data_IF_337866371209
#
_entry.id   IF_337866371209
#
_cell.length_a   1.000
_cell.length_b   1.000
_cell.length_c   1.000
_cell.angle_alpha   90.00
_cell.angle_beta   90.00
_cell.angle_gamma   90.00
#
_symmetry.space_group_name_H-M   'P 1'
#
loop_
_entity.id
_entity.type
_entity.pdbx_description
1 polymer ?
#
# COMPACT_ATOMS: atom_id res chain seq x y z
N UNK A 1 44.62 32.90 62.27
CA UNK A 1 45.89 32.98 60.86
C UNK A 1 45.26 31.55 60.02
N UNK A 2 44.76 32.14 58.80
CA UNK A 2 44.11 31.30 57.58
C UNK A 2 45.65 31.29 57.07
N UNK A 3 46.11 30.01 56.31
CA UNK A 3 46.75 29.70 54.90
C UNK A 3 46.46 28.72 54.32
N UNK A 4 45.90 29.01 53.13
CA UNK A 4 45.65 28.89 51.86
C UNK A 4 46.30 27.84 51.40
N UNK A 5 45.93 26.54 51.58
CA UNK A 5 46.80 25.31 50.17
C UNK A 5 45.64 25.29 48.69
N UNK A 6 46.60 25.69 47.82
CA UNK A 6 46.00 25.65 46.35
C UNK A 6 46.41 24.21 46.17
N UNK A 7 45.36 23.29 45.71
CA UNK A 7 46.12 21.97 44.80
C UNK A 7 45.48 22.60 43.01
N UNK A 8 46.93 22.51 42.65
CA UNK A 8 46.70 22.30 41.27
C UNK A 8 46.75 21.17 40.76
N UNK A 9 45.60 20.73 39.94
CA UNK A 9 45.42 19.65 39.20
C UNK A 9 46.00 19.61 37.96
N UNK A 10 47.06 18.94 37.41
CA UNK A 10 47.76 18.85 35.87
C UNK A 10 46.75 18.03 35.12
N UNK A 11 45.71 18.13 34.30
CA UNK A 11 45.28 17.21 33.34
C UNK A 11 45.90 16.89 31.86
N UNK A 12 46.45 15.63 32.42
CA UNK A 12 47.30 15.39 31.24
C UNK A 12 46.19 14.59 29.97
N UNK A 13 45.97 15.08 28.95
CA UNK A 13 44.96 14.95 27.57
C UNK A 13 46.06 13.98 27.08
N UNK A 14 45.97 12.86 27.07
CA UNK A 14 46.28 11.75 26.03
C UNK A 14 45.26 11.87 24.79
N UNK A 15 45.81 12.67 23.70
CA UNK A 15 44.96 12.56 22.40
C UNK A 15 45.17 10.96 21.98
N UNK A 16 44.00 10.06 21.65
CA UNK A 16 43.71 9.24 21.35
C UNK A 16 43.68 9.39 19.42
N UNK A 17 44.73 9.48 18.44
CA UNK A 17 44.11 9.21 17.65
C UNK A 17 43.40 7.65 17.15
N UNK A 18 42.09 8.05 17.34
CA UNK A 18 41.21 6.81 16.66
C UNK A 18 41.27 7.40 15.07
N UNK A 19 41.63 6.56 14.36
CA UNK A 19 41.97 6.14 13.04
C UNK A 19 40.35 6.38 12.17
N UNK A 20 39.42 7.31 11.96
CA UNK A 20 38.47 7.30 11.42
C UNK A 20 38.26 6.92 10.16
N UNK A 21 38.10 5.35 10.30
CA UNK A 21 37.88 4.49 8.94
C UNK A 21 37.08 5.60 8.14
N UNK A 22 36.97 6.31 6.59
CA UNK A 22 36.10 6.95 6.15
C UNK A 22 35.23 5.14 5.87
N UNK A 23 33.58 5.76 6.57
CA UNK A 23 32.21 5.12 5.76
C UNK A 23 32.60 5.20 4.01
N UNK A 24 32.17 3.92 3.78
CA UNK A 24 32.50 3.82 2.23
C UNK A 24 31.50 5.27 1.80
N UNK A 25 32.20 5.80 0.71
CA UNK A 25 31.30 6.95 0.32
C UNK A 25 29.97 6.78 -0.16
N UNK A 26 29.11 7.52 0.40
CA UNK A 26 27.52 7.76 -0.38
C UNK A 26 27.83 7.70 -1.39
N UNK A 27 27.43 6.69 -2.65
CA UNK A 27 27.39 6.78 -4.07
C UNK A 27 26.78 8.04 -4.62
N UNK A 28 27.48 8.82 -4.84
CA UNK A 28 26.85 9.82 -5.59
C UNK A 28 25.34 9.98 -5.92
N UNK A 29 24.23 10.54 -5.27
CA UNK A 29 22.84 10.75 -6.05
C UNK A 29 23.35 11.29 -7.75
N UNK A 30 22.63 10.77 -8.44
CA UNK A 30 22.68 10.98 -9.62
C UNK A 30 21.75 12.53 -9.68
N UNK A 31 22.25 13.54 -9.76
CA UNK A 31 21.70 14.91 -9.27
C UNK A 31 19.83 14.58 -10.42
N UNK A 32 20.14 14.16 -11.26
CA UNK A 32 18.78 13.85 -12.17
C UNK A 32 17.60 12.95 -11.68
N UNK A 33 17.91 12.25 -10.44
CA UNK A 33 17.46 11.19 -10.18
C UNK A 33 16.44 11.55 -8.39
N UNK A 34 15.40 10.97 -8.56
CA UNK A 34 14.61 10.74 -7.09
C UNK A 34 14.06 9.67 -7.04
N UNK A 35 13.73 9.58 -5.20
CA UNK A 35 12.91 8.44 -4.90
C UNK A 35 11.75 8.76 -5.39
N UNK A 36 10.98 6.97 -5.91
CA UNK A 36 9.82 7.43 -6.15
C UNK A 36 9.13 6.04 -5.26
N UNK A 37 8.07 5.77 -4.63
CA UNK A 37 7.10 4.91 -4.43
C UNK A 37 6.82 4.25 -5.72
N UNK A 38 7.39 2.57 -5.82
CA UNK A 38 6.83 1.47 -6.98
C UNK A 38 5.67 0.97 -6.73
N UNK A 39 5.67 0.00 -5.57
CA UNK A 39 4.46 -0.32 -4.72
C UNK A 39 4.43 0.14 -2.85
N UNK A 40 2.59 -0.17 -3.02
CA UNK A 40 2.92 -0.22 -1.31
C UNK A 40 1.39 -0.96 -1.03
N UNK A 41 0.83 -0.85 0.39
CA UNK A 41 0.02 -1.39 0.82
C UNK A 41 -0.32 -0.78 1.94
N UNK A 42 -1.31 -0.68 2.61
CA UNK A 42 -2.16 -0.20 3.65
C UNK A 42 -2.03 -1.14 4.52
N UNK A 43 -1.31 -1.48 5.75
CA UNK A 43 -1.00 -2.09 6.70
C UNK A 43 -1.87 -1.81 8.19
N UNK A 44 -2.05 -3.43 8.48
CA UNK A 44 -3.25 -3.21 10.04
C UNK A 44 -2.69 -3.74 11.04
N UNK A 45 -3.29 -3.24 12.03
CA UNK A 45 -2.81 -4.04 13.54
C UNK A 45 -3.26 -5.33 13.55
N UNK A 46 -2.45 -6.25 14.03
CA UNK A 46 -2.58 -7.87 14.01
C UNK A 46 -4.11 -8.21 14.33
N UNK A 47 -4.47 -7.57 15.34
CA UNK A 47 -6.24 -8.01 15.27
C UNK A 47 -7.26 -6.58 14.51
N UNK A 48 -7.72 -7.98 13.36
CA UNK A 48 -8.94 -7.45 12.89
C UNK A 48 -9.91 -7.74 13.72
N UNK A 49 -11.25 -7.72 14.09
CA UNK A 49 -12.27 -8.03 14.53
C UNK A 49 -13.37 -8.39 13.60
N UNK A 50 -13.08 -8.59 12.34
CA UNK A 50 -13.71 -8.74 11.29
C UNK A 50 -13.19 -10.42 10.57
N UNK A 51 -11.70 -10.17 10.41
CA UNK A 51 -10.86 -10.86 9.75
C UNK A 51 -10.20 -11.93 10.56
N UNK A 52 -10.50 -11.65 12.13
CA UNK A 52 -9.90 -12.52 12.71
C UNK A 52 -8.33 -12.45 13.25
N UNK A 53 -7.21 -13.00 13.91
CA UNK A 53 -6.01 -12.74 14.04
C UNK A 53 -5.34 -13.85 13.47
N UNK A 54 -3.87 -13.65 12.60
CA UNK A 54 -3.33 -14.48 12.30
C UNK A 54 -2.33 -14.76 13.50
N UNK A 55 -1.67 -15.65 13.48
CA UNK A 55 -0.95 -16.49 14.51
C UNK A 55 0.61 -16.21 14.61
N UNK A 56 0.88 -15.50 14.14
CA UNK A 56 2.30 -15.10 13.08
C UNK A 56 3.06 -15.79 13.15
N UNK A 57 4.54 -15.47 13.14
CA UNK A 57 5.65 -16.45 12.90
C UNK A 57 6.75 -16.62 13.80
N UNK A 58 7.71 -18.06 13.79
CA UNK A 58 8.54 -18.64 14.39
C UNK A 58 9.71 -19.03 14.18
N UNK A 59 10.55 -18.15 13.93
CA UNK A 59 11.74 -19.03 13.40
C UNK A 59 12.07 -19.23 11.86
N UNK A 60 11.27 -18.34 11.21
CA UNK A 60 11.43 -18.75 9.62
C UNK A 60 11.35 -17.38 8.82
N UNK A 61 11.81 -17.72 7.19
CA UNK A 61 11.39 -16.84 6.24
C UNK A 61 10.39 -16.71 5.75
N UNK A 62 9.76 -15.35 5.23
CA UNK A 62 8.45 -15.41 4.75
C UNK A 62 9.24 -14.70 3.01
N UNK A 63 9.09 -15.20 2.28
CA UNK A 63 9.77 -14.37 0.80
C UNK A 63 7.97 -13.68 0.07
N UNK A 64 7.76 -12.93 -0.22
CA UNK A 64 6.47 -11.82 0.26
C UNK A 64 6.94 -11.36 -1.50
N UNK A 65 5.72 -11.57 -2.49
CA UNK A 65 5.64 -11.31 -3.51
C UNK A 65 4.83 -9.54 -3.93
N UNK A 66 5.67 -9.14 -5.21
CA UNK A 66 5.31 -7.23 -5.12
C UNK A 66 5.17 -7.36 -6.69
N UNK A 67 4.35 -6.63 -7.02
CA UNK A 67 4.81 -5.99 -8.54
C UNK A 67 4.77 -4.76 -8.70
N UNK A 68 5.93 -4.13 -9.06
CA UNK A 68 6.39 -2.58 -9.29
C UNK A 68 5.27 -2.19 -10.38
N UNK A 69 5.31 -1.09 -10.14
CA UNK A 69 4.13 -0.42 -11.42
C UNK A 69 5.41 0.57 -12.09
N UNK A 70 6.27 1.17 -11.31
CA UNK A 70 7.10 1.63 -12.49
C UNK A 70 8.71 1.04 -12.34
N UNK A 71 10.07 1.27 -13.15
CA UNK A 71 11.06 0.69 -12.82
C UNK A 71 12.14 1.72 -12.30
N UNK A 72 13.50 1.08 -12.16
CA UNK A 72 14.59 1.69 -11.45
C UNK A 72 15.74 1.20 -11.41
N UNK A 73 16.82 1.55 -11.24
CA UNK A 73 17.78 1.14 -10.69
C UNK A 73 18.78 1.07 -9.66
N UNK A 74 17.96 1.36 -8.66
CA UNK A 74 18.28 1.37 -7.06
C UNK A 74 16.95 1.01 -6.46
N UNK A 75 17.14 0.01 -5.42
CA UNK A 75 15.43 -0.20 -4.57
C UNK A 75 15.69 0.21 -3.26
N UNK A 76 15.07 0.38 -2.43
CA UNK A 76 15.15 0.31 -1.18
C UNK A 76 13.32 -0.18 -0.58
N UNK A 77 13.54 -1.06 0.79
CA UNK A 77 12.31 -1.51 1.37
C UNK A 77 11.92 -0.65 2.61
N UNK A 78 10.14 -0.39 2.03
CA UNK A 78 9.73 0.34 4.04
C UNK A 78 9.06 -1.14 4.33
N UNK A 79 9.27 -1.39 6.06
CA UNK A 79 8.30 -2.41 6.59
C UNK A 79 8.08 -1.22 7.78
N UNK A 80 7.03 -1.88 8.29
CA UNK A 80 6.12 -0.93 9.40
C UNK A 80 5.60 -2.21 10.83
N UNK A 81 5.66 -2.05 11.67
CA UNK A 81 5.13 -3.06 12.94
C UNK A 81 4.58 -2.27 13.68
N UNK A 82 2.77 -2.65 13.34
CA UNK A 82 1.87 -2.14 14.59
C UNK A 82 1.71 -2.99 15.61
N UNK A 83 2.56 -4.01 15.93
CA UNK A 83 2.18 -4.98 17.10
C UNK A 83 2.48 -4.25 18.06
N UNK A 84 2.22 -4.94 19.19
CA UNK A 84 1.89 -4.63 20.73
C UNK A 84 4.07 -4.56 21.10
N UNK A 85 4.19 -4.91 20.54
CA UNK A 85 6.15 -5.47 20.83
C UNK A 85 6.94 -5.70 19.67
N UNK A 86 8.26 -4.73 19.97
CA UNK A 86 9.25 -4.59 18.93
C UNK A 86 9.73 -5.99 18.05
N UNK A 87 9.52 -5.64 16.54
CA UNK A 87 9.44 -6.58 15.63
C UNK A 87 11.23 -6.63 15.27
N UNK A 88 11.97 -8.03 15.79
CA UNK A 88 13.26 -8.41 15.24
C UNK A 88 12.70 -8.89 13.73
N UNK A 89 13.84 -8.44 12.96
CA UNK A 89 14.26 -8.82 11.22
C UNK A 89 15.47 -9.63 11.54
N UNK A 90 16.22 -10.67 11.36
CA UNK A 90 17.12 -10.98 12.03
C UNK A 90 17.93 -11.21 10.11
N UNK A 91 17.32 -10.92 9.12
CA UNK A 91 17.51 -11.17 7.80
C UNK A 91 16.69 -10.35 6.89
N UNK A 92 17.02 -9.72 5.93
CA UNK A 92 15.99 -9.15 4.38
C UNK A 92 16.97 -8.90 3.44
N UNK A 93 16.20 -9.32 2.66
CA UNK A 93 16.99 -9.57 1.24
C UNK A 93 15.67 -9.14 -0.20
N UNK A 94 15.82 -8.71 -1.21
CA UNK A 94 15.30 -8.34 -2.32
C UNK A 94 15.76 -8.97 -3.67
N UNK A 95 14.83 -9.00 -4.25
CA UNK A 95 15.22 -9.92 -5.99
C UNK A 95 14.21 -9.86 -6.46
N UNK A 96 14.81 -9.80 -8.42
CA UNK A 96 13.13 -10.35 -9.32
C UNK A 96 12.91 -11.62 -8.84
N UNK A 97 11.51 -11.95 -9.17
CA UNK A 97 10.81 -13.18 -9.02
C UNK A 97 11.41 -13.90 -10.02
N UNK A 98 11.65 -15.69 -10.07
CA UNK A 98 11.56 -16.32 -11.24
C UNK A 98 9.77 -16.81 -11.80
N UNK A 99 9.88 -17.69 -10.48
CA UNK A 99 8.66 -18.48 -10.40
C UNK A 99 8.20 -18.42 -8.80
N UNK A 100 6.79 -18.98 -8.41
CA UNK A 100 6.97 -19.18 -7.57
C UNK A 100 7.33 -18.76 -6.61
N UNK A 101 7.98 -19.53 -5.66
CA UNK A 101 8.93 -18.78 -4.43
C UNK A 101 10.22 -18.96 -4.78
N UNK A 102 10.88 -19.09 -6.17
CA UNK A 102 11.91 -19.05 -6.73
C UNK A 102 12.45 -17.53 -7.23
N UNK A 103 13.97 -17.48 -7.14
CA UNK A 103 14.48 -16.09 -7.52
C UNK A 103 15.36 -15.92 -8.58
N UNK A 104 15.34 -15.15 -9.43
CA UNK A 104 16.71 -14.94 -10.41
C UNK A 104 18.18 -14.62 -9.84
N UNK A 105 18.91 -15.70 -10.36
CA UNK A 105 19.84 -15.63 -9.61
C UNK A 105 21.06 -14.51 -9.24
N UNK A 106 21.53 -14.19 -10.06
CA UNK A 106 21.69 -13.00 -10.01
C UNK A 106 21.68 -11.66 -9.67
N UNK A 107 19.54 -11.40 -9.41
CA UNK A 107 19.37 -10.75 -9.27
C UNK A 107 19.08 -10.45 -7.03
N UNK A 108 19.72 -11.42 -6.51
CA UNK A 108 19.32 -11.64 -4.99
C UNK A 108 20.39 -10.36 -4.43
N UNK A 109 19.86 -9.65 -3.47
CA UNK A 109 20.87 -8.20 -2.93
C UNK A 109 20.04 -8.51 -1.96
N UNK A 110 21.17 -8.45 -0.52
CA UNK A 110 20.84 -8.26 0.97
C UNK A 110 20.41 -7.10 1.24
N UNK A 111 19.79 -6.52 2.24
CA UNK A 111 18.66 -5.37 2.42
C UNK A 111 19.75 -5.16 3.69
N UNK A 112 20.31 -3.85 4.29
CA UNK A 112 20.92 -3.59 5.39
C UNK A 112 19.70 -2.32 5.66
N UNK A 113 20.06 -2.24 7.21
CA UNK A 113 19.55 -0.78 7.64
C UNK A 113 20.29 -0.12 8.46
N UNK A 114 21.03 1.25 7.71
CA UNK A 114 22.25 1.94 8.90
C UNK A 114 23.16 1.41 8.59
N UNK A 115 23.30 -0.24 7.48
CA UNK A 115 24.67 -0.66 7.39
C UNK A 115 24.43 -1.77 8.00
N UNK A 116 23.59 -2.02 8.71
CA UNK A 116 23.18 -3.16 9.47
C UNK A 116 22.79 -4.65 8.93
N UNK A 117 22.80 -5.81 8.91
CA UNK A 117 22.15 -6.91 8.19
C UNK A 117 20.30 -7.22 8.73
N UNK A 118 20.37 -6.69 10.37
CA UNK A 118 19.13 -6.96 11.18
C UNK A 118 19.09 -5.40 11.76
N UNK A 119 17.26 -5.08 11.64
CA UNK A 119 16.93 -3.95 12.32
C UNK A 119 15.55 -5.00 13.42
N UNK A 120 15.43 -3.98 14.45
CA UNK A 120 14.54 -4.30 15.52
C UNK A 120 13.63 -2.69 15.06
N UNK A 121 12.55 -3.03 14.86
CA UNK A 121 11.10 -2.37 14.67
C UNK A 121 10.20 -2.03 15.76
N UNK A 122 10.55 -0.68 16.18
CA UNK A 122 9.45 -0.84 17.16
C UNK A 122 7.92 -0.54 17.25
N UNK A 123 7.14 -0.29 17.99
CA UNK A 123 5.52 -0.45 17.47
C UNK A 123 5.43 1.24 16.82
N UNK A 124 4.49 0.81 15.74
CA UNK A 124 4.19 1.75 15.28
C UNK A 124 5.05 2.81 14.61
N UNK A 125 6.53 2.11 14.24
CA UNK A 125 7.33 2.80 13.53
C UNK A 125 7.10 2.01 11.88
N UNK A 126 8.00 3.24 11.10
CA UNK A 126 8.31 2.80 9.73
C UNK A 126 9.92 3.10 9.61
N UNK A 127 10.57 1.97 9.00
CA UNK A 127 12.03 1.93 8.63
C UNK A 127 11.91 1.38 6.87
N UNK A 128 13.26 2.14 7.07
CA UNK A 128 13.75 1.69 5.26
C UNK A 128 14.93 1.16 5.19
N UNK A 129 15.05 0.59 4.21
CA UNK A 129 16.30 -0.38 4.15
C UNK A 129 17.29 0.53 3.51
N UNK A 130 18.93 0.87 3.69
CA UNK A 130 19.73 1.19 3.14
C UNK A 130 19.41 1.00 1.21
N UNK A 131 19.72 1.79 0.67
CA UNK A 131 19.57 1.48 -0.76
C UNK A 131 20.18 0.34 -1.92
N UNK A 132 19.84 -0.59 -2.53
CA UNK A 132 20.77 -1.37 -3.16
C UNK A 132 21.01 -1.07 -4.89
N UNK A 133 21.55 -1.26 -5.17
CA UNK A 133 21.48 -1.51 -6.91
C UNK A 133 21.03 -2.81 -7.47
N UNK A 134 19.97 -2.56 -7.95
CA UNK A 134 18.83 -3.69 -8.50
C UNK A 134 18.12 -2.99 -9.55
N UNK A 135 18.46 -2.98 -11.36
CA UNK A 135 17.58 -2.71 -12.08
C UNK A 135 15.97 -3.18 -11.93
N UNK A 136 15.39 -2.80 -11.71
CA UNK A 136 13.73 -2.95 -11.59
C UNK A 136 12.93 -2.65 -12.84
N UNK A 137 12.92 -3.79 -13.60
CA UNK A 137 11.46 -3.27 -14.73
C UNK A 137 10.41 -2.61 -14.08
N UNK A 138 9.74 -2.00 -15.10
CA UNK A 138 8.20 -1.47 -14.68
C UNK A 138 7.39 -3.27 -14.89
N UNK A 139 6.56 -3.10 -13.61
CA UNK A 139 5.50 -4.29 -14.05
C UNK A 139 6.16 -5.93 -13.54
N UNK A 140 7.67 -6.02 -13.07
CA UNK A 140 8.12 -6.78 -12.55
C UNK A 140 7.65 -7.39 -10.93
N UNK A 141 7.67 -8.75 -10.95
CA UNK A 141 7.42 -8.73 -10.01
C UNK A 141 8.90 -9.40 -8.76
N UNK A 142 8.74 -8.80 -7.94
CA UNK A 142 9.59 -9.15 -6.90
C UNK A 142 9.01 -9.44 -5.55
N UNK A 143 10.23 -10.30 -5.49
CA UNK A 143 10.32 -11.35 -4.29
C UNK A 143 11.21 -10.22 -2.85
N UNK A 144 10.02 -10.21 -1.70
CA UNK A 144 10.99 -9.66 -0.46
C UNK A 144 10.90 -11.24 0.24
N UNK A 145 12.63 -11.17 1.03
CA UNK A 145 12.78 -12.18 1.92
C UNK A 145 12.90 -11.57 3.42
N UNK A 146 12.05 -11.51 4.37
CA UNK A 146 12.47 -11.21 5.71
C UNK A 146 12.18 -12.27 6.53
N UNK A 147 13.28 -12.79 7.52
CA UNK A 147 13.57 -13.79 8.24
C UNK A 147 12.94 -13.40 9.50
N UNK A 148 12.41 -14.12 10.83
CA UNK A 148 12.26 -13.80 11.84
C UNK A 148 12.79 -14.71 12.63
N UNK A 149 13.74 -14.39 13.75
CA UNK A 149 14.34 -15.56 14.31
C UNK A 149 13.79 -15.53 15.26
N UNK A 150 12.94 -15.13 15.79
CA UNK A 150 11.99 -15.84 17.31
C UNK A 150 10.22 -15.73 16.75
N UNK A 151 9.73 -15.51 18.02
CA UNK A 151 8.43 -15.77 17.66
C UNK A 151 7.91 -14.16 17.97
N UNK A 152 7.24 -14.04 16.63
CA UNK A 152 6.61 -12.71 16.78
C UNK A 152 5.37 -12.53 17.15
N UNK A 153 4.50 -13.33 17.74
CA UNK A 153 3.15 -13.62 17.93
C UNK A 153 2.30 -12.75 16.87
N UNK A 154 1.02 -12.44 17.04
CA UNK A 154 0.43 -11.85 15.76
C UNK A 154 0.92 -10.74 15.18
N UNK A 155 1.31 -11.00 13.79
CA UNK A 155 1.58 -9.86 13.28
C UNK A 155 0.87 -8.56 12.21
N UNK A 156 1.57 -7.45 12.39
CA UNK A 156 1.48 -6.60 11.27
C UNK A 156 1.03 -6.76 10.26
N UNK A 157 0.10 -6.83 9.38
CA UNK A 157 -0.58 -7.11 7.80
C UNK A 157 -1.35 -6.57 7.37
N UNK A 158 -1.10 -7.13 5.78
CA UNK A 158 -1.83 -6.66 4.85
C UNK A 158 -3.18 -7.75 4.49
N UNK A 159 -4.33 -7.66 4.76
CA UNK A 159 -5.12 -9.21 5.02
C UNK A 159 -5.76 -8.61 3.33
N UNK A 160 -6.11 -9.69 2.36
CA UNK A 160 -6.68 -9.51 1.15
C UNK A 160 -5.72 -9.05 0.25
N UNK A 161 -4.10 -9.42 0.63
CA UNK A 161 -3.44 -9.29 -0.80
C UNK A 161 -3.43 -9.75 -2.19
N UNK A 162 -4.23 -10.66 -2.15
CA UNK A 162 -4.86 -11.17 -3.76
C UNK A 162 -3.23 -11.75 -4.89
N UNK A 163 -2.35 -11.96 -3.76
CA UNK A 163 -1.11 -12.41 -4.20
C UNK A 163 0.01 -13.62 -3.42
N UNK A 164 0.03 -14.53 -3.90
CA UNK A 164 0.41 -15.72 -3.27
C UNK A 164 1.73 -15.16 -2.62
N UNK A 165 2.32 -15.23 -1.30
CA UNK A 165 3.65 -15.56 -0.90
C UNK A 165 3.52 -16.74 0.03
N UNK A 166 5.01 -17.01 0.32
CA UNK A 166 5.61 -17.89 0.26
C UNK A 166 6.53 -18.07 2.25
N UNK A 167 5.92 -19.33 3.05
CA UNK A 167 6.36 -19.29 4.13
C UNK A 167 7.71 -20.36 4.27
N UNK A 168 8.87 -20.25 5.04
CA UNK A 168 9.92 -21.63 4.93
C UNK A 168 9.20 -22.43 6.13
N UNK A 169 9.99 -23.22 6.03
CA UNK A 169 10.10 -24.15 7.29
C UNK A 169 11.13 -23.42 8.51
N UNK A 170 11.40 -23.84 9.75
CA UNK A 170 12.41 -22.88 10.46
C UNK A 170 13.62 -22.88 9.44
N UNK A 171 14.43 -21.17 9.64
CA UNK A 171 15.45 -21.49 9.47
C UNK A 171 15.56 -19.55 8.54
N UNK A 172 16.73 -19.42 8.39
CA UNK A 172 16.65 -18.05 7.65
C UNK A 172 17.13 -18.95 5.52
N UNK A 173 16.29 -18.29 5.22
CA UNK A 173 16.01 -19.01 3.74
C UNK A 173 16.60 -17.26 2.56
N UNK A 174 16.51 -16.28 3.41
CA UNK A 174 16.75 -15.32 2.55
C UNK A 174 17.56 -15.08 1.41
N UNK A 175 18.31 -15.64 0.95
CA UNK A 175 19.09 -15.78 0.37
C UNK A 175 18.92 -16.99 -0.58
N UNK A 176 17.81 -17.69 -0.53
CA UNK A 176 17.84 -18.94 -0.97
C UNK A 176 17.01 -18.83 -2.49
N UNK A 177 17.93 -19.17 -3.90
CA UNK A 177 17.18 -18.99 -4.71
C UNK A 177 15.86 -19.96 -5.10
N UNK A 178 16.12 -21.16 -4.47
CA UNK A 178 14.87 -21.83 -4.69
C UNK A 178 14.50 -22.20 -3.35
N UNK A 179 14.02 -21.37 -2.35
CA UNK A 179 13.41 -21.62 -0.98
C UNK A 179 12.83 -22.48 -0.90
N UNK A 180 13.03 -23.38 -0.28
CA UNK A 180 12.11 -24.03 0.62
C UNK A 180 10.63 -23.71 1.09
N UNK A 181 9.58 -23.95 1.01
CA UNK A 181 8.03 -23.45 0.90
C UNK A 181 7.58 -24.61 2.27
N UNK A 182 7.11 -24.54 3.15
CA UNK A 182 6.42 -24.89 3.98
C UNK A 182 4.72 -24.88 4.05
N UNK A 183 4.30 -23.80 3.77
CA UNK A 183 3.15 -23.62 3.24
C UNK A 183 3.05 -21.87 2.68
N UNK A 184 2.06 -21.18 2.34
CA UNK A 184 1.96 -20.15 1.80
C UNK A 184 1.23 -18.86 3.13
N UNK A 185 1.07 -17.74 2.78
CA UNK A 185 0.65 -16.50 3.41
C UNK A 185 -0.99 -16.64 3.81
N UNK A 186 -1.51 -17.93 2.94
CA UNK A 186 -2.75 -17.97 3.12
C UNK A 186 -3.76 -18.35 4.38
N UNK A 187 -4.47 -17.70 4.57
CA UNK A 187 -5.19 -18.07 5.76
C UNK A 187 -7.23 -17.83 6.12
N UNK A 188 -7.76 -18.88 6.33
CA UNK A 188 -9.21 -18.42 6.65
C UNK A 188 -10.04 -17.90 7.41
N UNK A 189 -10.23 -16.90 6.66
CA UNK A 189 -11.74 -16.11 7.72
C UNK A 189 -12.28 -16.50 8.78
N UNK A 190 -13.27 -15.92 9.32
CA UNK A 190 -14.14 -17.01 10.39
C UNK A 190 -15.24 -17.57 9.58
N UNK A 191 -15.70 -17.21 8.38
CA UNK A 191 -16.58 -17.99 7.60
C UNK A 191 -15.67 -19.19 6.55
N UNK A 192 -14.62 -19.04 6.70
CA UNK A 192 -14.21 -20.19 6.00
C UNK A 192 -13.73 -20.15 4.95
N UNK A 193 -13.40 -18.23 4.22
CA UNK A 193 -13.07 -18.33 3.11
C UNK A 193 -11.33 -18.10 2.98
N UNK A 194 -10.76 -18.44 1.91
CA UNK A 194 -8.99 -18.39 2.00
C UNK A 194 -8.96 -16.67 1.42
N UNK A 195 -8.01 -16.50 1.99
CA UNK A 195 -7.43 -14.98 1.58
C UNK A 195 -5.72 -14.90 1.95
N UNK A 196 -5.04 -14.33 0.88
CA UNK A 196 -3.84 -14.07 1.01
C UNK A 196 -3.23 -12.86 2.11
N UNK A 197 -1.96 -13.17 2.28
CA UNK A 197 -1.58 -11.36 3.57
C UNK A 197 -0.31 -11.56 3.07
N UNK A 198 0.57 -9.78 3.29
CA UNK A 198 1.36 -9.32 2.91
C UNK A 198 1.51 -9.13 4.35
N UNK A 199 2.90 -9.18 5.02
CA UNK A 199 3.22 -8.91 6.53
C UNK A 199 4.12 -8.17 6.78
N UNK A 200 4.21 -7.05 7.19
CA UNK A 200 4.97 -5.80 7.69
C UNK A 200 5.47 -4.79 6.36
N UNK A 201 5.34 -5.49 5.46
CA UNK A 201 5.74 -4.68 4.16
C UNK A 201 4.94 -3.34 3.90
N UNK A 202 5.21 -2.19 4.50
CA UNK A 202 4.92 -1.18 3.58
C UNK A 202 5.12 -0.53 2.18
N UNK A 203 6.10 -0.75 1.95
CA UNK A 203 6.16 -0.54 0.56
C UNK A 203 7.95 -0.88 -0.39
N UNK A 204 7.79 -0.23 -1.85
CA UNK A 204 9.04 -0.37 -2.56
C UNK A 204 9.07 0.58 -2.82
N UNK A 205 10.35 1.54 -3.20
CA UNK A 205 10.78 2.37 -3.88
C UNK A 205 11.59 2.32 -4.51
N UNK A 206 12.06 2.92 -5.65
CA UNK A 206 12.75 3.45 -6.83
C UNK A 206 13.55 4.40 -6.87
N UNK A 207 14.46 4.53 -7.35
CA UNK A 207 15.16 5.32 -8.16
C UNK A 207 14.57 6.31 -9.77
N UNK A 208 13.87 7.20 -9.48
CA UNK A 208 13.39 7.37 -10.76
C UNK A 208 14.40 8.92 -11.76
N UNK A 209 13.44 9.09 -12.80
CA UNK A 209 14.11 10.65 -12.82
C UNK A 209 13.05 11.86 -12.41
N UNK A 210 13.61 13.19 -12.37
CA UNK A 210 13.13 14.04 -11.71
C UNK A 210 11.41 14.24 -11.73
N UNK A 211 11.17 14.25 -12.69
CA UNK A 211 9.76 14.49 -13.02
C UNK A 211 8.41 13.20 -12.84
N UNK A 212 9.48 12.20 -12.24
CA UNK A 212 8.48 11.00 -11.95
C UNK A 212 7.88 11.25 -10.70
N UNK A 213 6.12 10.63 -11.27
CA UNK A 213 5.29 11.37 -9.76
C UNK A 213 4.60 9.82 -8.94
N UNK A 214 4.13 10.13 -8.40
CA UNK A 214 3.18 8.80 -7.86
C UNK A 214 1.90 9.25 -7.41
N UNK A 215 0.41 8.20 -7.95
CA UNK A 215 -1.00 8.58 -7.55
C UNK A 215 -0.94 7.75 -6.08
N UNK A 216 -1.33 7.48 -5.22
CA UNK A 216 -1.64 7.09 -4.41
C UNK A 216 -3.36 6.75 -4.10
N UNK A 217 -3.99 6.07 -3.98
CA UNK A 217 -5.32 5.66 -4.33
C UNK A 217 -5.99 5.37 -2.86
N UNK A 218 -6.44 5.93 -2.11
CA UNK A 218 -7.32 5.59 -1.43
C UNK A 218 -8.90 5.10 -1.50
N UNK A 219 -8.53 3.85 -0.68
CA UNK A 219 -9.80 3.00 -0.96
C UNK A 219 -10.71 2.46 -0.04
N UNK A 220 -11.31 1.24 -0.08
CA UNK A 220 -11.95 0.48 0.21
C UNK A 220 -11.89 -1.49 -0.56
N UNK A 221 -12.41 -2.08 -0.51
CA UNK A 221 -12.42 -3.43 -0.96
C UNK A 221 -12.23 -3.35 -2.52
N UNK A 222 -13.21 -2.47 -3.40
CA UNK A 222 -13.17 -2.47 -4.76
C UNK A 222 -11.47 -2.23 -5.42
N UNK A 223 -11.16 -1.01 -4.26
CA UNK A 223 -9.45 -0.79 -4.40
C UNK A 223 -8.42 -1.81 -4.18
N UNK A 224 -8.90 -2.38 -3.25
CA UNK A 224 -7.92 -3.69 -2.82
C UNK A 224 -7.57 -4.96 -3.75
N UNK A 225 -8.91 -4.77 -4.21
CA UNK A 225 -9.46 -5.80 -5.66
C UNK A 225 -10.39 -7.04 -4.89
N UNK A 226 -11.02 -7.12 -4.29
CA UNK A 226 -11.71 -7.86 -4.02
C UNK A 226 -12.32 -8.48 -4.96
N UNK A 227 -12.29 -10.12 -5.20
CA UNK A 227 -12.91 -10.97 -6.44
C UNK A 227 -11.96 -10.64 -7.49
N UNK A 228 -10.75 -10.48 -7.68
CA UNK A 228 -9.54 -9.85 -8.92
C UNK A 228 -9.09 -11.74 -8.73
N UNK A 229 -8.39 -12.36 -9.78
CA UNK A 229 -7.88 -13.33 -9.56
C UNK A 229 -6.61 -13.15 -9.24
N UNK A 230 -6.49 -13.94 -7.69
CA UNK A 230 -4.95 -14.28 -7.54
C UNK A 230 -4.27 -14.08 -8.27
N UNK A 231 -2.78 -13.65 -7.66
CA UNK A 231 -1.69 -13.68 -8.82
C UNK A 231 -1.78 -13.36 -10.10
N UNK A 232 -2.87 -12.54 -10.83
CA UNK A 232 -3.06 -11.94 -11.69
C UNK A 232 -3.04 -10.53 -11.77
N UNK A 233 -2.33 -9.92 -10.98
CA UNK A 233 -2.56 -8.25 -11.19
C UNK A 233 -3.69 -7.81 -11.30
N UNK A 234 -5.04 -8.10 -11.14
CA UNK A 234 -6.19 -7.66 -11.97
C UNK A 234 -6.65 -6.26 -11.10
N UNK A 235 -6.34 -5.99 -10.05
CA UNK A 235 -7.57 -5.01 -9.38
C UNK A 235 -7.24 -4.02 -10.48
N UNK A 236 -8.22 -3.10 -10.19
CA UNK A 236 -8.30 -1.75 -11.20
C UNK A 236 -6.71 -0.81 -11.10
N UNK A 237 -6.06 -0.65 -10.06
CA UNK A 237 -4.91 0.40 -10.07
C UNK A 237 -3.62 -0.63 -10.56
N UNK A 238 -3.77 -2.23 -10.47
CA UNK A 238 -2.74 -2.77 -11.43
C UNK A 238 -3.11 -2.61 -12.69
N UNK A 239 -4.29 -2.47 -13.67
CA UNK A 239 -4.45 -2.22 -14.56
C UNK A 239 -3.99 -0.65 -15.35
N UNK A 240 -4.12 0.24 -14.04
CA UNK A 240 -3.86 1.72 -14.30
C UNK A 240 -2.53 1.89 -14.88
N UNK A 241 -1.70 1.00 -13.85
CA UNK A 241 -0.37 1.03 -13.92
C UNK A 241 0.06 0.15 -15.55
N UNK A 242 -0.20 -0.99 -15.79
CA UNK A 242 -0.06 -1.25 -16.74
C UNK A 242 -0.33 -0.03 -17.94
N UNK A 243 -1.51 0.60 -18.33
CA UNK A 243 -1.59 1.38 -19.22
C UNK A 243 -1.06 2.63 -19.15
N UNK A 244 -0.20 3.60 -18.06
CA UNK A 244 0.54 4.38 -17.61
C UNK A 244 1.98 4.03 -18.14
N UNK A 245 2.35 2.50 -17.77
CA UNK A 245 3.63 1.63 -18.60
C UNK A 245 3.82 1.86 -20.28
N UNK A 246 2.63 2.11 -20.92
CA UNK A 246 2.88 2.54 -21.99
C UNK A 246 2.57 3.57 -22.89
N UNK A 247 2.76 4.63 -22.05
CA UNK A 247 2.64 6.12 -22.20
C UNK A 247 3.94 6.45 -22.70
N UNK A 248 4.37 6.80 -24.06
CA UNK A 248 4.95 7.52 -24.61
C UNK A 248 6.05 8.69 -23.30
N UNK A 249 7.23 8.41 -23.31
CA UNK A 249 7.98 9.98 -22.37
C UNK A 249 8.27 9.92 -21.19
N UNK A 250 8.83 10.91 -20.87
CA UNK A 250 9.72 10.52 -19.39
C UNK A 250 8.37 10.92 -18.26
N UNK A 251 7.77 10.50 -18.62
CA UNK A 251 6.19 11.03 -17.05
C UNK A 251 5.43 9.58 -16.94
N UNK A 252 6.61 8.63 -15.81
CA UNK A 252 6.40 7.70 -15.18
C UNK A 252 5.08 8.35 -14.44
N UNK A 253 4.40 7.35 -14.12
CA UNK A 253 3.76 7.51 -12.37
C UNK A 253 3.87 6.11 -11.85
N UNK A 254 4.15 5.86 -10.73
CA UNK A 254 4.22 5.16 -9.97
C UNK A 254 2.41 4.71 -9.17
N UNK A 255 1.89 3.86 -9.48
CA UNK A 255 0.73 3.29 -8.85
C UNK A 255 0.43 2.76 -7.38
N UNK A 256 -0.24 3.13 -6.45
CA UNK A 256 0.14 3.01 -4.96
C UNK A 256 -1.53 2.73 -4.19
N UNK A 257 -1.53 1.40 -4.39
CA UNK A 257 -2.84 0.97 -3.70
C UNK A 257 -2.57 0.90 -1.88
N UNK A 258 -3.82 1.89 -1.63
CA UNK A 258 -4.00 1.90 -0.15
C UNK A 258 -5.48 1.37 -0.06
N UNK A 259 -6.08 0.80 -0.74
CA UNK A 259 -7.25 -0.02 -0.57
C UNK A 259 -7.02 -0.88 0.74
N UNK A 260 -8.26 -0.93 1.63
CA UNK A 260 -8.33 -1.90 2.83
C UNK A 260 -10.03 -2.38 2.63
N UNK A 261 -9.74 -3.55 2.49
CA UNK A 261 -10.91 -4.76 2.33
C UNK A 261 -12.40 -3.80 3.94
N UNK A 262 -12.85 -3.57 3.63
CA UNK A 262 -14.30 -3.15 4.42
C UNK A 262 -14.28 -1.76 4.90
N UNK A 263 -12.86 -1.10 4.76
CA UNK A 263 -12.38 0.41 5.58
C UNK A 263 -13.61 1.52 5.15
N UNK A 264 -13.61 2.13 6.15
CA UNK A 264 -15.01 3.30 5.76
C UNK A 264 -14.43 4.30 5.51
N UNK A 265 -14.99 5.66 5.21
CA UNK A 265 -13.82 6.82 5.49
C UNK A 265 -14.29 7.80 6.38
N UNK A 266 -15.09 7.58 7.13
CA UNK A 266 -15.48 8.03 8.92
C UNK A 266 -15.66 7.43 10.51
N UNK A 267 -15.96 6.11 10.34
CA UNK A 267 -15.70 5.31 11.12
C UNK A 267 -14.52 4.19 11.19
N UNK A 268 -13.73 3.67 11.91
CA UNK A 268 -12.72 2.22 12.40
C UNK A 268 -14.05 1.02 12.55
N UNK A 269 -13.61 0.32 11.74
CA UNK A 269 -14.09 -1.39 11.51
C UNK A 269 -12.92 -2.32 11.01
N UNK A 270 -12.98 -1.89 9.80
CA UNK A 270 -11.74 -2.58 9.37
C UNK A 270 -10.36 -1.49 8.98
N UNK A 271 -9.44 -1.36 10.31
CA UNK A 271 -8.25 -0.64 10.54
C UNK A 271 -8.73 0.66 11.06
N UNK A 272 -7.98 1.45 11.10
CA UNK A 272 -8.24 3.01 11.18
C UNK A 272 -9.28 3.28 10.34
N UNK A 273 -9.97 4.36 10.40
CA UNK A 273 -11.08 5.04 8.93
C UNK A 273 -10.12 5.62 8.12
N UNK A 274 -10.79 6.13 7.34
CA UNK A 274 -10.06 7.02 5.71
C UNK A 274 -9.29 8.23 5.94
N UNK A 275 -10.11 8.51 7.19
CA UNK A 275 -9.42 9.99 7.52
C UNK A 275 -8.50 10.08 8.89
N UNK A 276 -8.55 9.33 9.35
CA UNK A 276 -7.34 8.75 10.19
C UNK A 276 -5.77 8.41 10.06
N UNK A 277 -6.34 7.20 8.75
CA UNK A 277 -4.70 6.50 8.26
C UNK A 277 -4.30 7.35 6.61
N UNK A 278 -4.93 8.42 6.31
CA UNK A 278 -5.01 9.02 5.22
C UNK A 278 -3.19 9.70 5.26
N UNK A 279 -2.72 10.21 6.31
CA UNK A 279 -1.47 11.00 6.06
C UNK A 279 -0.40 9.83 6.23
N UNK A 280 -0.65 8.66 7.20
CA UNK A 280 -0.12 7.62 7.24
C UNK A 280 0.54 6.91 5.97
N UNK A 281 -0.83 6.53 5.58
CA UNK A 281 -1.04 5.67 4.18
C UNK A 281 -0.90 5.90 3.03
N UNK A 282 -1.11 7.24 2.79
CA UNK A 282 -1.24 8.34 1.60
C UNK A 282 -0.37 9.29 1.43
N UNK A 283 -0.28 9.88 2.11
CA UNK A 283 0.75 11.31 1.82
C UNK A 283 1.72 11.65 2.60
N UNK A 284 2.22 10.06 3.24
CA UNK A 284 3.65 9.78 3.16
C UNK A 284 4.56 9.24 2.21
N UNK A 285 3.94 9.11 0.81
CA UNK A 285 4.55 8.06 -0.04
C UNK A 285 5.23 9.17 -0.84
N UNK A 286 6.48 8.39 -0.63
CA UNK A 286 7.83 8.78 -1.65
C UNK A 286 7.49 9.14 -2.81
N UNK A 287 7.15 10.59 -3.60
CA UNK A 287 7.21 11.09 -4.83
C UNK A 287 5.79 11.05 -5.38
N UNK A 288 5.18 11.32 -4.23
CA UNK A 288 3.79 11.78 -4.45
C UNK A 288 3.00 13.23 -5.22
N UNK A 289 2.74 12.82 -5.69
CA UNK A 289 2.15 14.42 -6.84
C UNK A 289 0.45 13.79 -6.95
N UNK A 290 0.13 12.91 -6.83
CA UNK A 290 -1.77 12.96 -7.02
C UNK A 290 -2.44 11.81 -6.07
N UNK A 291 -3.66 12.16 -5.91
CA UNK A 291 -4.29 11.14 -5.28
C UNK A 291 -5.64 10.69 -5.99
N UNK A 292 -5.80 9.37 -6.06
CA UNK A 292 -7.22 9.26 -5.92
C UNK A 292 -8.16 8.73 -4.85
N UNK A 293 -9.53 9.37 -4.65
CA UNK A 293 -10.21 8.69 -3.36
C UNK A 293 -11.07 7.87 -3.88
N UNK A 294 -11.79 6.95 -3.67
CA UNK A 294 -12.95 6.18 -3.68
C UNK A 294 -13.08 5.56 -2.35
N UNK A 295 -14.09 6.25 -1.61
CA UNK A 295 -14.32 5.76 -0.84
C UNK A 295 -15.30 6.70 -0.08
N UNK A 296 -16.37 5.36 0.59
CA UNK A 296 -17.41 6.33 1.22
C UNK A 296 -18.78 4.61 1.43
N UNK A 297 -18.72 3.62 0.27
CA UNK A 297 -19.93 2.51 0.37
C UNK A 297 -19.99 2.15 1.46
N UNK A 298 -18.96 1.71 1.94
CA UNK A 298 -18.76 1.20 3.27
C UNK A 298 -19.47 2.13 4.53
N UNK A 299 -19.57 3.26 4.62
CA UNK A 299 -20.25 3.77 5.80
C UNK A 299 -21.53 4.19 5.18
N UNK A 300 -22.21 3.97 4.06
CA UNK A 300 -23.63 3.80 3.77
C UNK A 300 -24.18 2.47 3.81
N UNK A 301 -23.26 1.34 3.58
CA UNK A 301 -23.75 -0.20 3.64
C UNK A 301 -23.51 -0.59 4.63
N UNK A 302 -22.73 -0.62 5.82
CA UNK A 302 -22.53 -1.50 6.91
C UNK A 302 -22.34 -0.59 8.31
N UNK A 303 -23.74 -0.05 8.64
CA UNK A 303 -23.89 0.74 9.64
C UNK A 303 -24.36 -0.57 10.58
N UNK A 304 -23.95 -1.25 11.67
CA UNK A 304 -24.40 -1.87 12.69
C UNK A 304 -24.88 -1.39 13.91
N UNK A 305 -24.99 -0.19 14.22
CA UNK A 305 -25.28 0.55 15.33
C UNK A 305 -25.77 1.99 14.86
N UNK A 306 -26.89 2.29 15.74
CA UNK A 306 -27.56 3.75 15.00
C UNK A 306 -26.23 5.04 15.44
N UNK A 307 -25.40 4.42 16.06
CA UNK A 307 -24.27 5.74 16.25
C UNK A 307 -23.55 5.51 15.16
N UNK A 308 -22.93 4.55 14.42
CA UNK A 308 -22.43 4.65 13.18
C UNK A 308 -22.93 5.30 11.91
N UNK A 309 -24.18 5.28 11.56
CA UNK A 309 -25.16 6.06 10.69
C UNK A 309 -24.69 7.34 10.40
N UNK A 310 -24.20 7.40 9.06
CA UNK A 310 -23.48 9.01 8.98
C UNK A 310 -24.59 9.55 7.76
N UNK A 311 -24.73 10.86 7.94
CA UNK A 311 -25.57 11.81 6.74
C UNK A 311 -24.63 11.79 5.40
N UNK A 312 -24.97 12.30 4.63
CA UNK A 312 -24.33 12.56 3.29
C UNK A 312 -23.55 13.81 3.90
N UNK A 313 -23.67 14.90 4.61
CA UNK A 313 -22.95 16.14 4.81
C UNK A 313 -21.88 15.37 5.63
N UNK A 314 -22.07 14.45 6.27
CA UNK A 314 -21.00 13.72 7.06
C UNK A 314 -19.95 13.37 5.81
N UNK A 315 -20.42 12.63 4.90
CA UNK A 315 -19.65 11.91 4.52
C UNK A 315 -18.80 13.11 3.45
N UNK A 316 -19.34 13.97 2.81
CA UNK A 316 -18.58 15.33 2.09
C UNK A 316 -18.15 15.94 2.89
N UNK A 317 -18.06 16.12 4.47
CA UNK A 317 -17.53 16.73 5.39
C UNK A 317 -15.91 16.31 5.39
N UNK A 318 -16.13 14.21 5.24
CA UNK A 318 -14.74 13.90 5.52
C UNK A 318 -14.10 13.68 3.98
N UNK A 319 -14.65 13.89 3.00
CA UNK A 319 -14.37 14.11 1.53
C UNK A 319 -13.46 15.28 1.63
N UNK A 320 -14.17 16.24 2.11
CA UNK A 320 -13.00 17.85 2.27
C UNK A 320 -12.54 18.29 2.98
N UNK A 321 -12.18 17.22 4.17
CA UNK A 321 -10.86 16.89 4.93
C UNK A 321 -9.79 16.27 4.06
N UNK A 322 -10.01 15.49 3.12
CA UNK A 322 -9.20 14.83 2.22
C UNK A 322 -8.53 15.38 1.64
N UNK A 323 -9.39 16.47 0.64
CA UNK A 323 -9.10 17.46 -0.12
C UNK A 323 -7.99 18.61 0.33
N UNK A 324 -8.37 19.19 1.47
CA UNK A 324 -7.83 19.97 2.00
C UNK A 324 -6.50 20.13 2.42
N UNK A 325 -6.31 18.28 2.56
CA UNK A 325 -5.12 17.83 3.35
C UNK A 325 -4.02 17.71 1.98
N UNK A 326 -4.68 16.97 1.04
CA UNK A 326 -4.12 16.86 -0.23
C UNK A 326 -3.45 17.98 -0.68
N UNK A 327 -3.93 19.36 -0.73
CA UNK A 327 -3.41 20.87 -1.17
C UNK A 327 -2.58 21.58 -0.55
N UNK A 328 -2.70 20.97 1.05
CA UNK A 328 -1.82 21.53 1.72
C UNK A 328 -0.64 21.23 1.48
N UNK A 329 -0.45 20.00 0.83
CA UNK A 329 1.09 18.97 0.21
C UNK A 329 1.38 19.58 -0.98
N UNK A 330 0.75 20.39 -1.64
CA UNK A 330 0.68 20.19 -2.93
C UNK A 330 0.44 19.36 -3.82
N UNK A 331 -0.46 18.35 -3.63
CA UNK A 331 -1.04 17.24 -3.82
C UNK A 331 -2.33 17.30 -4.72
N UNK A 332 -2.46 17.07 -5.96
CA UNK A 332 -3.62 17.18 -6.60
C UNK A 332 -4.43 15.70 -6.02
N UNK A 333 -5.65 16.00 -6.20
CA UNK A 333 -6.75 14.70 -5.78
C UNK A 333 -7.81 14.77 -6.37
N UNK A 334 -8.39 13.34 -6.84
CA UNK A 334 -9.29 13.26 -7.66
C UNK A 334 -10.71 12.13 -6.86
N UNK A 335 -11.26 12.79 -7.36
CA UNK A 335 -13.07 12.33 -6.64
C UNK A 335 -13.21 11.09 -7.25
N UNK A 336 -13.27 10.24 -7.01
CA UNK A 336 -14.16 8.45 -7.82
C UNK A 336 -15.46 8.60 -7.12
N UNK A 337 -16.42 8.43 -8.08
CA UNK A 337 -17.35 8.52 -7.80
C UNK A 337 -17.97 6.67 -6.99
N UNK A 338 -19.04 6.96 -5.81
CA UNK A 338 -19.10 5.47 -5.48
C UNK A 338 -19.87 4.69 -6.82
N UNK A 339 -19.52 3.56 -6.44
CA UNK A 339 -20.04 2.38 -7.51
C UNK A 339 -21.21 1.77 -7.31
N UNK A 340 -22.16 1.43 -7.87
CA UNK A 340 -23.48 0.64 -7.73
C UNK A 340 -23.41 -0.71 -6.68
N UNK A 341 -24.48 -0.82 -6.00
CA UNK A 341 -24.06 -1.99 -4.64
C UNK A 341 -25.71 -2.52 -4.71
N UNK A 342 -26.50 -2.43 -5.94
CA UNK A 342 -27.86 -3.08 -6.03
C UNK A 342 -27.95 -4.50 -6.01
N UNK A 343 -28.47 -5.11 -5.42
CA UNK A 343 -28.49 -6.52 -5.22
C UNK A 343 -28.08 -7.31 -3.83
N UNK A 344 -27.31 -6.78 -3.43
CA UNK A 344 -26.52 -7.25 -2.23
C UNK A 344 -27.81 -7.06 -1.22
N UNK A 345 -27.97 -8.15 0.11
CA UNK A 345 -28.74 -8.61 1.15
C UNK A 345 -28.59 -6.87 1.92
N UNK A 346 -27.87 -6.19 2.17
CA UNK A 346 -27.70 -4.85 2.63
C UNK A 346 -28.30 -3.78 1.93
N UNK A 347 -28.77 -3.53 0.82
CA UNK A 347 -29.52 -2.48 -0.14
C UNK A 347 -31.05 -2.19 -0.03
N UNK A 348 -30.97 -0.73 0.19
CA UNK A 348 -32.27 -0.18 0.75
C UNK A 348 -32.31 1.19 -0.43
N UNK A 349 -33.51 1.60 -0.60
CA UNK A 349 -33.45 2.83 -1.49
C UNK A 349 -32.99 3.97 -0.95
N UNK A 350 -32.91 3.94 0.62
CA UNK A 350 -32.43 5.14 1.76
C UNK A 350 -30.83 4.86 1.28
N UNK A 351 -29.91 3.97 1.27
CA UNK A 351 -28.92 3.91 0.89
C UNK A 351 -28.65 4.23 -0.36
N UNK A 352 -29.03 3.90 -1.51
CA UNK A 352 -28.98 4.36 -2.58
C UNK A 352 -29.08 5.71 -2.82
N UNK A 353 -29.82 6.62 -2.76
CA UNK A 353 -30.77 7.91 -2.53
C UNK A 353 -28.76 9.00 -1.54
N UNK A 354 -28.57 8.05 -0.55
CA UNK A 354 -27.36 8.62 -0.14
C UNK A 354 -25.96 8.42 -1.24
N UNK A 355 -25.79 7.49 -1.67
CA UNK A 355 -24.92 7.21 -2.99
C UNK A 355 -25.15 8.03 -3.86
N UNK A 356 -26.08 8.21 -4.67
CA UNK A 356 -26.90 9.12 -5.11
C UNK A 356 -25.92 10.56 -4.80
N UNK A 357 -26.71 10.85 -3.81
CA UNK A 357 -26.14 12.37 -3.20
C UNK A 357 -24.87 12.51 -3.66
N UNK A 358 -24.07 11.93 -2.58
CA UNK A 358 -22.61 11.54 -2.90
C UNK A 358 -22.45 11.75 -4.16
N UNK A 359 -22.44 11.11 -5.22
CA UNK A 359 -22.08 11.01 -6.61
C UNK A 359 -22.37 12.48 -7.05
N UNK A 360 -23.21 12.54 -7.06
CA UNK A 360 -23.97 14.06 -7.58
C UNK A 360 -22.70 15.38 -7.05
N UNK A 361 -22.76 15.05 -5.45
CA UNK A 361 -21.88 15.87 -5.01
C UNK A 361 -20.15 16.38 -5.42
N UNK A 362 -19.69 14.91 -5.98
CA UNK A 362 -18.56 14.63 -6.36
C UNK A 362 -18.30 15.05 -7.97
N UNK A 363 -19.78 14.70 -8.62
CA UNK A 363 -19.76 15.37 -10.26
C UNK A 363 -19.77 16.86 -10.35
N UNK A 364 -20.31 17.77 -9.51
CA UNK A 364 -20.54 18.90 -9.72
C UNK A 364 -20.18 20.21 -8.94
N UNK A 365 -19.68 19.24 -7.91
CA UNK A 365 -19.40 20.47 -6.69
C UNK A 365 -17.92 21.11 -7.06
N UNK A 366 -17.03 20.87 -7.97
CA UNK A 366 -16.15 21.80 -8.60
C UNK A 366 -14.87 21.48 -7.38
N UNK A 367 -14.88 20.66 -6.36
CA UNK A 367 -14.47 20.82 -4.87
C UNK A 367 -12.75 19.75 -5.27
N UNK A 368 -13.01 19.25 -6.03
CA UNK A 368 -11.69 18.22 -6.44
C UNK A 368 -11.20 18.50 -7.91
N UNK A 369 -9.97 18.50 -7.96
CA UNK A 369 -8.76 19.01 -9.00
C UNK A 369 -9.79 18.22 -10.31
N UNK A 370 -10.20 16.73 -10.32
CA UNK A 370 -11.17 16.16 -11.31
C UNK A 370 -11.76 15.21 -10.58
N UNK A 371 -12.71 14.42 -11.63
CA UNK A 371 -13.56 13.74 -11.02
C UNK A 371 -13.38 12.33 -11.85
N UNK A 372 -13.63 11.15 -11.32
CA UNK A 372 -13.61 9.50 -12.46
C UNK A 372 -14.89 9.39 -12.01
N UNK A 373 -15.52 9.09 -12.95
CA UNK A 373 -17.03 8.55 -13.17
C UNK A 373 -16.81 6.72 -12.69
N UNK A 374 -16.28 6.09 -11.97
CA UNK A 374 -16.93 4.46 -11.98
C UNK A 374 -18.25 4.33 -11.89
N UNK A 375 -19.26 4.99 -11.28
CA UNK A 375 -20.34 4.73 -10.94
C UNK A 375 -21.12 4.85 -12.69
N UNK A 376 -20.79 5.77 -13.23
CA UNK A 376 -21.33 5.50 -15.45
C UNK A 376 -20.34 4.49 -15.79
N UNK A 377 -19.61 4.14 -15.08
CA UNK A 377 -18.46 3.02 -16.19
C UNK A 377 -19.20 1.70 -15.53
N UNK A 378 -19.57 1.65 -14.57
CA UNK A 378 -20.30 0.22 -13.68
C UNK A 378 -21.55 -0.34 -14.31
N UNK A 379 -22.11 0.82 -14.10
CA UNK A 379 -23.66 0.46 -13.78
C UNK A 379 -24.30 0.21 -15.01
N UNK A 380 -25.39 -0.93 -14.61
CA UNK A 380 -25.99 -1.11 -15.60
C UNK A 380 -26.70 -0.06 -16.19
N UNK A 381 -27.41 -0.04 -17.50
CA UNK A 381 -28.22 0.86 -18.23
C UNK A 381 -29.34 0.82 -17.91
N UNK A 382 -29.97 -0.37 -17.78
CA UNK A 382 -31.33 -0.93 -17.23
C UNK A 382 -31.67 -0.37 -15.62
N UNK A 383 -30.53 -0.45 -14.91
CA UNK A 383 -31.30 -0.78 -13.78
C UNK A 383 -29.48 0.16 -13.03
N UNK A 384 -29.64 1.33 -12.90
CA UNK A 384 -28.17 2.28 -12.59
C UNK A 384 -28.37 1.91 -11.24
N UNK A 385 -28.80 0.94 -10.41
CA UNK A 385 -28.52 1.02 -8.88
C UNK A 385 -27.70 -0.46 -8.64
N UNK A 386 -27.81 -1.40 -9.65
CA UNK A 386 -26.61 -2.51 -9.79
C UNK A 386 -25.19 -2.34 -11.03
N UNK A 387 -24.56 -2.73 -10.32
CA UNK A 387 -23.25 -3.46 -11.74
C UNK A 387 -23.87 -3.84 -13.21
N UNK A 388 -23.17 -4.11 -14.01
CA UNK A 388 -24.01 -4.06 -15.36
C UNK A 388 -23.28 -5.21 -15.66
N UNK A 389 -24.54 -6.38 -15.52
CA UNK A 389 -24.34 -7.89 -15.93
C UNK A 389 -25.51 -8.15 -17.04
N UNK A 390 -25.18 -7.85 -18.36
CA UNK A 390 -25.81 -8.40 -19.58
C UNK A 390 -24.99 -9.29 -20.38
N UNK A 391 -25.67 -9.62 -21.63
CA UNK A 391 -25.16 -10.18 -22.50
C UNK A 391 -23.98 -9.65 -23.44
N UNK A 392 -24.25 -8.36 -23.17
CA UNK A 392 -22.71 -7.44 -24.09
C UNK A 392 -21.63 -7.38 -23.09
N UNK A 393 -21.68 -7.16 -21.38
CA UNK A 393 -21.04 -6.77 -20.72
C UNK A 393 -21.02 -7.41 -19.07
N UNK A 394 -20.37 -8.01 -18.77
CA UNK A 394 -20.48 -8.75 -17.28
C UNK A 394 -19.31 -8.18 -16.43
N UNK A 395 -19.63 -7.13 -15.35
CA UNK A 395 -18.69 -6.58 -14.56
C UNK A 395 -18.77 -6.55 -13.07
N UNK A 396 -20.01 -7.68 -12.67
CA UNK A 396 -20.68 -8.24 -11.63
C UNK A 396 -19.76 -9.16 -10.81
N UNK A 397 -18.97 -9.28 -10.08
CA UNK A 397 -18.35 -10.66 -9.46
C UNK A 397 -19.52 -11.99 -9.89
N UNK A 398 -20.65 -11.74 -8.94
CA UNK A 398 -21.51 -12.71 -8.43
C UNK A 398 -22.30 -12.30 -7.29
N UNK A 399 -21.68 -11.53 -6.42
CA UNK A 399 -21.71 -10.93 -4.96
C UNK A 399 -22.46 -9.34 -5.23
N UNK A 400 -23.08 -8.73 -6.48
CA UNK A 400 -23.50 -7.38 -6.48
C UNK A 400 -22.44 -6.36 -5.88
N UNK A 401 -21.11 -6.57 -5.70
CA UNK A 401 -20.72 -5.06 -4.88
C UNK A 401 -19.31 -5.54 -5.32
N UNK A 402 -18.43 -6.50 -5.60
CA UNK A 402 -17.62 -5.91 -6.07
C UNK A 402 -17.20 -6.29 -7.86
N UNK A 403 -16.68 -5.96 -8.71
CA UNK A 403 -15.93 -6.03 -9.69
C UNK A 403 -15.67 -7.34 -10.15
N UNK A 404 -16.13 -7.91 -11.44
CA UNK A 404 -14.87 -8.60 -11.41
C UNK A 404 -13.72 -8.16 -12.22
N UNK A 405 -12.66 -8.96 -13.19
CA UNK A 405 -11.61 -8.44 -13.24
C UNK A 405 -12.24 -7.83 -14.71
N UNK A 406 -12.66 -7.82 -15.31
CA UNK A 406 -13.53 -7.02 -16.29
C UNK A 406 -14.47 -5.71 -16.31
N UNK A 407 -14.87 -5.26 -15.08
CA UNK A 407 -15.22 -4.40 -14.40
C UNK A 407 -14.30 -4.07 -13.43
N UNK A 408 -13.01 -4.09 -13.20
CA UNK A 408 -11.46 -3.95 -12.73
C UNK A 408 -11.04 -3.19 -13.55
N UNK A 409 -10.84 -3.93 -14.82
CA UNK A 409 -10.32 -3.16 -16.31
C UNK A 409 -11.35 -2.40 -17.12
N UNK A 410 -12.23 -1.99 -16.92
CA UNK A 410 -13.66 -1.12 -17.23
C UNK A 410 -13.38 0.10 -16.46
N UNK A 411 -12.69 0.36 -15.10
CA UNK A 411 -12.99 1.36 -14.36
C UNK A 411 -11.00 2.03 -14.52
N UNK A 412 -10.28 1.23 -14.85
CA UNK A 412 -9.14 1.97 -14.76
C UNK A 412 -8.76 2.39 -16.73
N UNK A 413 -9.50 1.79 -17.32
CA UNK A 413 -9.98 2.87 -18.87
C UNK A 413 -10.87 3.44 -18.92
N UNK A 414 -11.63 4.22 -17.84
CA UNK A 414 -12.26 5.07 -17.69
C UNK A 414 -11.73 6.24 -17.11
N UNK A 415 -10.29 6.04 -16.54
CA UNK A 415 -9.60 7.24 -16.25
C UNK A 415 -8.68 7.84 -17.56
N UNK A 416 -8.84 9.48 -17.28
CA UNK A 416 -8.15 10.38 -18.30
C UNK A 416 -6.23 10.26 -17.83
N UNK A 417 -5.68 9.82 -18.62
CA UNK A 417 -4.07 9.41 -18.24
C UNK A 417 -3.86 11.07 -18.47
N UNK A 418 -4.47 12.11 -19.10
CA UNK A 418 -3.75 13.18 -19.24
C UNK A 418 -3.86 14.20 -17.94
N UNK A 419 -4.87 13.59 -16.72
CA UNK A 419 -4.97 14.11 -15.21
C UNK A 419 -3.09 13.69 -14.64
N UNK A 420 -2.43 13.06 -15.20
CA UNK A 420 -1.05 12.55 -14.76
C UNK A 420 -0.19 12.90 -15.44
N UNK A 421 -0.25 14.14 -16.20
CA UNK A 421 0.98 14.59 -16.91
C UNK A 421 1.10 16.05 -15.71
N UNK A 422 2.70 16.24 -15.59
CA UNK A 422 2.68 17.22 -14.69
C UNK A 422 2.93 18.54 -15.35
N UNK A 423 2.39 19.58 -15.00
CA UNK A 423 2.25 21.05 -15.74
C UNK A 423 3.95 21.05 -15.60
N UNK A 424 4.26 21.70 -16.94
CA UNK A 424 5.47 21.77 -17.02
C UNK A 424 5.61 23.26 -16.23
N UNK A 425 6.50 23.24 -14.87
CA UNK A 425 6.86 24.60 -14.43
C UNK A 425 7.83 25.33 -15.07
#
# INVERSE_FOLDING_TARGET
MLRKLTVGFIATLLAALAGFQRAPSALAANEDQHWVTTWSTALLAPNTIVFGTNAGFTNQTLRQIVQTSIGGDRVRVRLSSFGASALHIGAAHIAVRATDASIVPDTDRTLTFGGLPSVVIPPGAIVVSDPVELEVPALADLAISLFVPGSTGPATWHFEALQTSYVSPPGDFTATIDMPVATTTEYADPAGRLHDAWFWLAGVEVTAPNQTGAVAILGDSITDGVQSTPDGNNRWPDYLARRLATVDGNHQIGVLNQGITGNKLLNDIVGSNGLARYDRDVLSQTGLTHVIALLGNNDILFVFTPAEAVSVDQIVAGHRQLIRRAHARGVKIYGATLTPFGGIGLYSAEKESKRQAINHWIRTSGEYDAVIDFDAVLRDPNDPTRLRSDNERDYDSGDHLHPNNAGYEAMAKAIDLTLFKNDTR
#
